data_IF_389082867718
#
_entry.id   IF_389082867718
#
_cell.length_a   1.000
_cell.length_b   1.000
_cell.length_c   1.000
_cell.angle_alpha   90.00
_cell.angle_beta   90.00
_cell.angle_gamma   90.00
#
_symmetry.space_group_name_H-M   'P 1'
#
loop_
_entity.id
_entity.type
_entity.pdbx_description
1 polymer ?
#
# COMPACT_ATOMS: atom_id res chain seq x y z
N UNK A 1 -28.69 13.03 3.43
CA UNK A 1 -28.95 13.06 5.15
C UNK A 1 -27.40 12.73 5.60
N UNK A 2 -26.35 13.78 5.32
CA UNK A 2 -25.18 12.92 5.42
C UNK A 2 -25.01 13.27 7.37
N UNK A 3 -24.68 12.45 7.74
CA UNK A 3 -24.07 11.95 9.31
C UNK A 3 -22.51 12.27 9.45
N UNK A 4 -22.79 13.59 10.24
CA UNK A 4 -21.47 14.26 10.56
C UNK A 4 -20.71 13.71 11.89
N UNK A 5 -20.58 12.44 11.40
CA UNK A 5 -19.68 11.82 12.89
C UNK A 5 -18.31 11.99 12.76
N UNK A 6 -17.64 12.73 13.54
CA UNK A 6 -16.17 12.65 13.39
C UNK A 6 -15.81 11.26 14.22
N UNK A 7 -14.30 10.62 13.29
CA UNK A 7 -13.72 9.31 13.67
C UNK A 7 -13.74 9.03 14.80
N UNK A 8 -13.18 9.67 15.82
CA UNK A 8 -12.77 9.62 17.16
C UNK A 8 -14.36 9.05 18.20
N UNK A 9 -15.52 9.65 17.42
CA UNK A 9 -16.93 9.53 17.48
C UNK A 9 -17.12 8.12 17.03
N UNK A 10 -16.92 7.41 15.83
CA UNK A 10 -17.04 6.32 15.95
C UNK A 10 -16.67 5.45 16.12
N UNK A 11 -15.18 5.58 16.77
CA UNK A 11 -14.15 4.77 17.17
C UNK A 11 -14.26 4.40 18.30
N UNK A 12 -14.97 4.94 19.56
CA UNK A 12 -15.28 5.13 20.56
C UNK A 12 -17.24 4.06 20.62
N UNK A 13 -17.97 4.37 20.12
CA UNK A 13 -19.05 3.54 19.70
C UNK A 13 -18.77 1.94 19.07
N UNK A 14 -18.18 2.07 17.65
CA UNK A 14 -17.19 0.68 18.26
C UNK A 14 -16.54 -0.46 19.00
N UNK A 15 -16.46 0.71 19.97
CA UNK A 15 -15.57 -0.09 20.94
C UNK A 15 -16.73 -0.31 21.90
N UNK A 16 -17.40 0.02 22.44
CA UNK A 16 -18.85 -0.21 23.24
C UNK A 16 -19.91 -1.27 22.94
N UNK A 17 -19.32 -1.76 21.40
CA UNK A 17 -20.37 -3.20 20.73
C UNK A 17 -19.67 -4.35 21.61
N UNK A 18 -20.36 -5.54 21.69
CA UNK A 18 -20.69 -6.62 22.36
C UNK A 18 -19.42 -7.52 21.42
N UNK A 19 -18.95 -8.89 21.83
CA UNK A 19 -17.93 -9.10 21.37
C UNK A 19 -18.03 -10.10 19.84
N UNK A 20 -20.02 -10.69 19.78
CA UNK A 20 -20.66 -11.12 18.51
C UNK A 20 -20.78 -9.96 17.60
N UNK A 21 -20.89 -9.15 17.93
CA UNK A 21 -21.20 -7.34 17.52
C UNK A 21 -19.88 -7.19 16.14
N UNK A 22 -18.93 -7.27 17.33
CA UNK A 22 -17.66 -7.07 16.65
C UNK A 22 -16.77 -8.02 15.71
N UNK A 23 -17.41 -9.17 15.75
CA UNK A 23 -17.26 -10.23 14.92
C UNK A 23 -17.42 -10.19 13.82
N UNK A 24 -19.21 -9.93 13.90
CA UNK A 24 -19.77 -9.75 12.80
C UNK A 24 -19.40 -8.48 11.92
N UNK A 25 -18.63 -7.09 12.59
CA UNK A 25 -18.59 -6.05 11.74
C UNK A 25 -17.23 -6.43 11.11
N UNK A 26 -16.33 -7.00 11.77
CA UNK A 26 -14.94 -7.29 11.08
C UNK A 26 -15.36 -8.17 9.76
N UNK A 27 -16.24 -9.21 10.09
CA UNK A 27 -16.82 -9.80 8.67
C UNK A 27 -17.20 -9.06 7.29
N UNK A 28 -18.24 -8.30 7.84
CA UNK A 28 -18.87 -7.44 6.81
C UNK A 28 -17.96 -6.35 6.65
N UNK A 29 -16.96 -5.72 7.20
CA UNK A 29 -15.76 -4.77 6.98
C UNK A 29 -14.43 -5.43 5.88
N UNK A 30 -14.30 -6.92 5.95
CA UNK A 30 -13.57 -7.29 5.51
C UNK A 30 -14.09 -8.02 3.97
N UNK A 31 -15.78 -8.05 3.54
CA UNK A 31 -17.01 -8.46 2.47
C UNK A 31 -16.63 -6.68 1.97
N UNK A 32 -16.57 -5.85 2.33
CA UNK A 32 -16.46 -4.11 2.22
C UNK A 32 -15.21 -3.96 1.16
N UNK A 33 -14.21 -4.93 1.88
CA UNK A 33 -13.01 -4.47 1.30
C UNK A 33 -12.70 -5.41 -0.07
N UNK A 34 -13.40 -6.14 0.24
CA UNK A 34 -12.93 -7.29 -1.79
C UNK A 34 -14.17 -6.40 -2.46
N UNK A 35 -15.21 -5.80 -2.05
CA UNK A 35 -15.88 -5.20 -3.23
C UNK A 35 -15.52 -3.40 -3.04
N UNK A 36 -14.76 -2.69 -2.46
CA UNK A 36 -13.92 -1.69 -3.09
C UNK A 36 -12.58 -2.47 -3.47
N UNK A 37 -12.39 -1.95 -4.59
CA UNK A 37 -11.03 -2.54 -5.58
C UNK A 37 -9.65 -1.50 -4.61
N UNK A 38 -9.86 -1.69 -3.77
CA UNK A 38 -8.04 -0.94 -2.81
C UNK A 38 -7.52 -0.89 -4.46
N UNK A 39 -7.26 -0.69 -5.35
CA UNK A 39 -6.22 -0.71 -6.10
C UNK A 39 -5.62 0.26 -5.38
N UNK A 40 -4.71 0.32 -4.28
CA UNK A 40 -3.36 0.76 -3.73
C UNK A 40 -3.17 2.10 -4.75
N UNK A 41 -3.66 2.82 -5.65
CA UNK A 41 -3.20 3.95 -6.51
C UNK A 41 -1.78 4.26 -6.16
N UNK A 42 -1.02 3.39 -6.97
CA UNK A 42 -0.01 3.59 -6.71
C UNK A 42 0.81 4.61 -6.89
N UNK A 43 1.39 5.45 -5.86
CA UNK A 43 1.26 6.47 -6.12
C UNK A 43 2.94 6.78 -7.06
N UNK A 44 2.31 8.35 -7.72
CA UNK A 44 3.16 8.48 -9.18
C UNK A 44 4.85 8.38 -8.76
N UNK A 45 5.22 8.10 -7.53
CA UNK A 45 6.62 8.28 -7.17
C UNK A 45 6.80 6.67 -6.82
N UNK A 46 6.22 5.85 -6.46
CA UNK A 46 6.14 4.34 -6.62
C UNK A 46 6.32 3.76 -8.13
N UNK A 47 5.54 4.34 -8.91
CA UNK A 47 5.69 4.00 -10.39
C UNK A 47 6.85 4.67 -10.55
N UNK A 48 7.23 5.80 -10.31
CA UNK A 48 8.58 6.41 -10.92
C UNK A 48 9.40 5.57 -10.43
N UNK A 49 9.30 4.86 -8.84
CA UNK A 49 11.02 4.27 -8.50
C UNK A 49 11.09 2.74 -9.03
N UNK A 50 9.34 1.98 -10.12
CA UNK A 50 9.72 0.74 -10.28
C UNK A 50 10.04 1.08 -11.32
N UNK A 51 10.27 2.06 -12.49
CA UNK A 51 10.59 2.43 -13.51
C UNK A 51 11.83 3.00 -13.80
N UNK A 52 12.71 2.40 -12.51
CA UNK A 52 14.38 2.42 -12.30
C UNK A 52 14.82 1.69 -14.27
N UNK A 53 16.11 1.81 -14.66
CA UNK A 53 16.87 2.07 -15.77
C UNK A 53 16.80 0.17 -15.47
N UNK A 54 16.37 -0.71 -16.16
CA UNK A 54 17.12 -2.09 -16.35
C UNK A 54 18.22 -2.11 -17.13
N UNK A 55 19.05 -2.25 -16.61
CA UNK A 55 20.82 -2.74 -17.21
C UNK A 55 20.35 -4.38 -18.34
N UNK A 56 20.71 -4.12 -19.46
CA UNK A 56 20.87 -5.77 -20.10
C UNK A 56 22.10 -6.36 -19.54
N UNK A 57 22.72 -7.31 -19.44
CA UNK A 57 23.58 -8.13 -19.07
C UNK A 57 24.85 -7.80 -19.60
N UNK A 58 25.30 -7.16 -20.91
CA UNK A 58 26.07 -6.65 -21.53
C UNK A 58 26.57 -4.95 -20.88
N UNK A 59 25.55 -4.27 -20.70
CA UNK A 59 25.37 -3.12 -19.64
C UNK A 59 25.86 -3.34 -18.25
N UNK A 60 25.61 -4.10 -17.22
CA UNK A 60 25.90 -4.43 -16.26
C UNK A 60 27.54 -5.32 -15.80
N UNK A 61 27.70 -5.90 -16.88
CA UNK A 61 29.23 -6.61 -17.18
C UNK A 61 30.18 -5.20 -17.53
N UNK A 62 29.80 -4.29 -18.43
CA UNK A 62 30.44 -2.99 -18.96
C UNK A 62 30.51 -1.99 -17.49
N UNK A 63 29.28 -2.01 -16.91
CA UNK A 63 29.37 -1.42 -15.52
C UNK A 63 30.29 -1.72 -14.41
N UNK A 64 30.39 -3.32 -14.49
CA UNK A 64 31.67 -3.79 -13.60
C UNK A 64 32.97 -3.51 -13.53
N UNK A 65 32.77 -3.62 -15.25
CA UNK A 65 34.65 -3.30 -15.48
C UNK A 65 35.17 -1.81 -15.41
N UNK A 66 33.98 -0.77 -15.88
CA UNK A 66 34.20 0.25 -15.51
C UNK A 66 34.46 0.55 -13.72
N UNK A 67 34.38 0.07 -12.61
CA UNK A 67 33.84 0.14 -11.56
C UNK A 67 35.37 -0.15 -11.17
N UNK A 68 35.75 -1.49 -11.64
CA UNK A 68 37.89 -1.58 -11.61
C UNK A 68 38.18 -0.35 -11.61
N UNK A 69 38.35 0.54 -12.71
CA UNK A 69 39.02 1.71 -13.03
C UNK A 69 38.72 2.73 -12.28
N UNK A 70 37.26 2.52 -11.46
CA UNK A 70 37.39 3.87 -10.93
C UNK A 70 37.52 3.99 -9.00
N UNK A 71 37.95 2.65 -8.92
CA UNK A 71 38.41 2.36 -7.42
C UNK A 71 39.97 2.26 -6.85
N UNK A 72 40.27 2.74 -8.16
CA UNK A 72 42.05 2.83 -7.95
C UNK A 72 41.98 4.45 -8.03
#
# INVERSE_FOLDING_TARGET
MEIKIKYEELWNLIMQLPTNQLTRLKEDLATLSDKRDLSIKTTSFQEFLSQGPLMTEGQYEQFQENRKYVNE
#
